data_IF_676535325525
#
_entry.id   IF_676535325525
#
_cell.length_a   1.000
_cell.length_b   1.000
_cell.length_c   1.000
_cell.angle_alpha   90.00
_cell.angle_beta   90.00
_cell.angle_gamma   90.00
#
_symmetry.space_group_name_H-M   'P 1'
#
loop_
_entity.id
_entity.type
_entity.pdbx_description
1 polymer ?
#
# COMPACT_ATOMS: atom_id res chain seq x y z
N UNK A 1 -30.93 -7.51 6.07
CA UNK A 1 -30.86 -5.97 6.64
C UNK A 1 -29.29 -6.03 6.59
N UNK A 2 -28.84 -5.17 5.65
CA UNK A 2 -27.34 -4.81 5.81
C UNK A 2 -26.10 -5.18 5.82
N UNK A 3 -25.30 -5.81 4.57
CA UNK A 3 -24.79 -6.55 4.67
C UNK A 3 -23.12 -5.47 5.02
N UNK A 4 -23.50 -4.46 4.93
CA UNK A 4 -22.45 -3.42 4.90
C UNK A 4 -22.15 -3.07 6.90
N UNK A 5 -23.23 -3.78 7.59
CA UNK A 5 -22.92 -3.32 9.12
C UNK A 5 -22.30 -4.19 9.53
N UNK A 6 -22.39 -5.43 9.16
CA UNK A 6 -20.62 -6.30 9.15
C UNK A 6 -18.81 -6.34 8.97
N UNK A 7 -19.42 -5.30 8.14
CA UNK A 7 -17.99 -5.08 7.48
C UNK A 7 -17.37 -4.00 8.69
N UNK A 8 -16.21 -4.66 8.72
CA UNK A 8 -15.23 -3.71 9.77
C UNK A 8 -15.52 -2.34 9.21
N UNK A 9 -15.59 -1.58 10.69
CA UNK A 9 -15.58 0.40 10.52
C UNK A 9 -14.13 1.05 9.52
N UNK A 10 -13.64 0.34 9.60
CA UNK A 10 -12.37 0.53 8.53
C UNK A 10 -12.72 0.65 7.00
N UNK A 11 -13.39 -0.49 6.77
CA UNK A 11 -14.10 -0.60 5.28
C UNK A 11 -15.15 0.29 4.90
N UNK A 12 -15.62 0.58 6.10
CA UNK A 12 -16.33 1.59 5.48
C UNK A 12 -16.28 2.73 5.34
N UNK A 13 -15.08 2.99 5.91
CA UNK A 13 -14.91 4.64 5.81
C UNK A 13 -14.07 4.26 4.56
N UNK A 14 -13.20 3.47 4.45
CA UNK A 14 -12.67 3.02 3.01
C UNK A 14 -13.37 3.22 1.84
N UNK A 15 -14.64 2.78 1.56
CA UNK A 15 -15.66 2.91 0.73
C UNK A 15 -16.25 4.02 0.75
N UNK A 16 -16.41 4.93 1.74
CA UNK A 16 -16.78 6.76 2.00
C UNK A 16 -15.47 7.46 1.05
N UNK A 17 -14.61 7.36 1.43
CA UNK A 17 -13.27 7.59 1.22
C UNK A 17 -13.68 7.36 -0.55
N UNK A 18 -13.06 6.32 -1.33
CA UNK A 18 -13.44 6.49 -2.56
C UNK A 18 -14.44 6.98 -3.52
N UNK A 19 -15.77 6.48 -2.67
CA UNK A 19 -17.14 7.46 -2.85
C UNK A 19 -17.14 9.25 -3.27
N UNK A 20 -16.35 9.21 -2.31
CA UNK A 20 -15.67 11.27 -2.41
C UNK A 20 -14.58 11.48 -3.17
N UNK A 21 -14.02 10.79 -3.25
CA UNK A 21 -12.90 10.88 -4.67
C UNK A 21 -13.54 10.79 -5.87
N UNK A 22 -14.57 9.86 -6.26
CA UNK A 22 -15.23 9.94 -7.41
C UNK A 22 -16.16 10.74 -7.47
N UNK A 23 -17.28 11.12 -6.41
CA UNK A 23 -18.12 12.49 -6.87
C UNK A 23 -16.91 13.67 -7.01
N UNK A 24 -15.77 13.79 -6.72
CA UNK A 24 -14.80 15.19 -6.23
C UNK A 24 -14.51 14.97 -8.18
N UNK A 25 -14.10 13.68 -8.57
CA UNK A 25 -13.64 13.34 -10.15
C UNK A 25 -14.44 13.90 -11.21
N UNK A 26 -16.00 13.27 -10.88
CA UNK A 26 -17.11 13.97 -11.68
C UNK A 26 -17.69 15.10 -11.69
N UNK A 27 -17.50 16.07 -10.90
CA UNK A 27 -17.48 17.34 -10.81
C UNK A 27 -16.37 18.27 -11.42
N UNK A 28 -15.01 17.76 -10.94
CA UNK A 28 -14.11 18.48 -12.26
C UNK A 28 -14.27 17.88 -13.45
N UNK A 29 -14.54 17.13 -13.66
CA UNK A 29 -14.82 16.87 -15.05
C UNK A 29 -15.97 17.52 -15.68
N UNK A 30 -17.25 17.68 -15.34
CA UNK A 30 -18.09 18.35 -15.64
C UNK A 30 -17.69 19.76 -15.77
N UNK A 31 -17.11 20.68 -15.15
CA UNK A 31 -16.18 21.75 -15.22
C UNK A 31 -15.33 22.00 -16.23
N UNK A 32 -14.60 20.79 -16.30
CA UNK A 32 -13.55 21.64 -17.16
C UNK A 32 -13.70 20.96 -18.69
N UNK A 33 -14.88 20.32 -19.02
CA UNK A 33 -15.24 19.78 -20.49
C UNK A 33 -14.35 18.90 -21.10
N UNK A 34 -13.23 18.60 -20.69
CA UNK A 34 -12.69 17.33 -21.26
C UNK A 34 -13.28 15.60 -21.73
N UNK A 35 -14.38 15.28 -21.00
CA UNK A 35 -15.93 14.61 -21.70
C UNK A 35 -16.99 15.13 -21.95
N UNK A 36 -17.32 14.75 -23.40
CA UNK A 36 -19.14 15.28 -23.63
C UNK A 36 -19.92 15.80 -22.69
N UNK A 37 -19.87 14.17 -22.06
CA UNK A 37 -20.92 13.79 -21.12
C UNK A 37 -20.21 13.03 -20.22
N UNK A 38 -19.78 13.57 -18.71
CA UNK A 38 -19.02 12.94 -17.93
C UNK A 38 -20.68 12.02 -16.99
N UNK A 39 -20.71 10.56 -16.87
CA UNK A 39 -21.21 9.66 -16.34
C UNK A 39 -20.92 9.96 -14.75
N UNK A 40 -22.17 10.03 -13.55
CA UNK A 40 -22.13 9.75 -12.76
C UNK A 40 -21.18 8.31 -12.00
N UNK A 41 -20.91 8.74 -10.68
CA UNK A 41 -20.60 7.43 -9.80
C UNK A 41 -21.61 6.51 -9.70
N UNK A 42 -21.78 4.77 -9.97
CA UNK A 42 -22.38 4.01 -10.11
C UNK A 42 -22.67 3.06 -9.03
N UNK A 43 -22.94 2.66 -8.04
CA UNK A 43 -22.78 1.80 -7.46
C UNK A 43 -22.50 0.31 -8.22
N UNK A 44 -21.46 -0.61 -8.24
CA UNK A 44 -21.45 -1.71 -8.83
C UNK A 44 -22.29 -2.75 -7.48
N UNK A 45 -22.95 -3.35 -8.01
CA UNK A 45 -23.91 -5.05 -7.01
C UNK A 45 -22.94 -5.89 -7.21
N UNK A 46 -21.43 -5.43 -6.88
CA UNK A 46 -20.03 -6.08 -7.17
C UNK A 46 -19.85 -6.44 -5.77
N UNK A 47 -19.23 -7.67 -5.06
CA UNK A 47 -18.43 -7.93 -3.81
C UNK A 47 -17.42 -7.10 -3.61
N UNK A 48 -17.70 -6.55 -2.54
CA UNK A 48 -16.75 -5.30 -2.04
C UNK A 48 -15.65 -6.08 -1.52
N UNK A 49 -14.36 -5.83 -1.55
CA UNK A 49 -12.77 -5.62 -1.18
C UNK A 49 -12.85 -5.78 0.96
N UNK A 50 -12.80 -6.03 1.56
CA UNK A 50 -12.48 -6.17 2.86
C UNK A 50 -10.96 -5.26 3.20
N UNK A 51 -10.92 -4.19 4.01
CA UNK A 51 -10.17 -3.78 4.46
C UNK A 51 -9.24 -3.63 5.24
N UNK A 52 -7.91 -4.03 6.22
CA UNK A 52 -7.62 -4.17 7.32
C UNK A 52 -6.69 -3.04 7.56
N UNK A 53 -6.50 -2.07 8.58
CA UNK A 53 -5.44 -0.89 8.84
C UNK A 53 -4.13 -1.56 9.49
N UNK A 54 -3.81 -1.05 9.43
CA UNK A 54 -2.56 -1.28 10.30
C UNK A 54 -2.51 -1.92 11.95
N UNK A 55 -4.13 -1.42 12.78
CA UNK A 55 -4.29 -1.54 14.00
C UNK A 55 -5.21 -2.94 13.96
N UNK A 56 -5.97 -3.24 12.93
CA UNK A 56 -6.08 -4.55 12.40
C UNK A 56 -5.47 -5.81 12.24
N UNK A 57 -3.81 -5.47 12.43
CA UNK A 57 -3.09 -6.64 11.37
C UNK A 57 -2.18 -6.74 12.54
N UNK A 58 -1.58 -8.29 12.72
CA UNK A 58 -0.66 -8.48 13.49
C UNK A 58 0.52 -8.97 13.06
N UNK A 59 1.43 -8.97 13.48
CA UNK A 59 2.66 -10.16 12.12
C UNK A 59 3.50 -9.58 12.89
N UNK A 60 4.64 -10.73 13.50
CA UNK A 60 5.37 -11.19 13.80
C UNK A 60 7.12 -11.01 13.11
N UNK A 61 8.33 -10.26 13.39
CA UNK A 61 8.83 -9.99 12.70
C UNK A 61 9.49 -11.76 12.14
N UNK A 62 9.89 -11.97 10.75
CA UNK A 62 10.32 -13.41 10.25
C UNK A 62 9.17 -14.02 9.91
N UNK A 63 7.90 -14.30 10.88
CA UNK A 63 6.91 -14.67 10.32
C UNK A 63 6.23 -14.80 8.85
N UNK A 64 5.78 -15.90 8.77
CA UNK A 64 4.68 -15.95 7.27
C UNK A 64 3.77 -15.93 7.52
N UNK A 65 3.05 -15.74 8.97
CA UNK A 65 1.70 -15.66 9.08
C UNK A 65 1.14 -14.26 9.96
N UNK A 66 0.23 -13.98 9.26
CA UNK A 66 -0.55 -12.68 9.29
C UNK A 66 -1.89 -13.22 10.16
N UNK A 67 -2.01 -12.15 11.60
CA UNK A 67 -3.46 -12.18 12.29
C UNK A 67 -4.12 -11.09 11.75
N UNK A 68 -5.43 -11.37 11.81
CA UNK A 68 -6.23 -10.17 11.41
C UNK A 68 -7.12 -10.41 12.63
N UNK A 69 -7.91 -9.16 13.29
CA UNK A 69 -9.16 -8.91 14.23
C UNK A 69 -10.48 -9.43 13.45
N UNK A 70 -11.06 -9.80 14.46
CA UNK A 70 -12.72 -10.02 13.39
C UNK A 70 -12.89 -8.91 13.98
N UNK A 71 -14.62 -8.65 12.94
CA UNK A 71 -15.67 -7.35 14.03
C UNK A 71 -16.40 -7.71 15.06
N UNK A 72 -16.85 -7.66 15.92
CA UNK A 72 -17.65 -8.15 16.59
C UNK A 72 -19.19 -8.63 16.34
N UNK A 73 -20.16 -7.99 15.48
CA UNK A 73 -20.70 -8.87 14.58
C UNK A 73 -20.27 -9.58 13.90
N UNK A 74 -19.15 -10.05 12.78
CA UNK A 74 -18.86 -11.32 12.54
C UNK A 74 -18.33 -12.04 13.18
N UNK A 75 -18.18 -12.42 14.61
CA UNK A 75 -17.93 -13.16 16.09
C UNK A 75 -19.18 -14.12 16.38
N UNK A 76 -20.11 -12.94 16.27
CA UNK A 76 -21.89 -13.23 16.71
C UNK A 76 -22.57 -14.31 15.24
N UNK A 77 -22.44 -13.60 14.03
CA UNK A 77 -23.02 -14.56 13.49
C UNK A 77 -22.19 -15.62 13.01
N UNK A 78 -20.70 -15.97 12.67
CA UNK A 78 -19.95 -16.74 13.20
C UNK A 78 -20.38 -17.86 13.83
N UNK A 79 -20.28 -17.53 15.39
CA UNK A 79 -20.91 -18.51 16.08
C UNK A 79 -22.49 -18.58 16.17
N UNK A 80 -23.46 -18.23 15.71
CA UNK A 80 -25.04 -18.35 15.46
C UNK A 80 -25.12 -18.93 14.85
N UNK A 81 -24.04 -18.95 13.70
CA UNK A 81 -24.20 -19.74 12.04
C UNK A 81 -23.90 -20.89 12.26
N UNK A 82 -22.82 -20.80 12.65
CA UNK A 82 -21.65 -22.02 12.36
C UNK A 82 -20.93 -22.55 13.29
N UNK A 83 -20.92 -22.42 15.15
CA UNK A 83 -20.39 -22.56 16.03
C UNK A 83 -19.48 -22.49 15.70
N UNK A 84 -18.28 -21.22 15.20
CA UNK A 84 -16.98 -21.27 15.75
C UNK A 84 -17.00 -19.61 16.64
N UNK A 85 -16.08 -20.17 16.86
CA UNK A 85 -15.62 -19.18 18.40
C UNK A 85 -14.45 -18.12 17.93
N UNK A 86 -14.02 -18.47 16.79
CA UNK A 86 -12.77 -17.82 17.03
C UNK A 86 -12.56 -16.25 16.72
N UNK A 87 -11.71 -15.55 17.43
CA UNK A 87 -11.45 -13.91 17.42
C UNK A 87 -10.90 -13.45 16.30
N UNK A 88 -10.25 -14.25 15.52
CA UNK A 88 -8.57 -13.77 15.01
C UNK A 88 -8.76 -14.45 13.34
N UNK A 89 -8.50 -14.12 12.31
CA UNK A 89 -8.35 -14.84 11.21
C UNK A 89 -6.85 -15.04 10.72
N UNK A 90 -6.23 -16.07 10.57
CA UNK A 90 -4.60 -16.08 10.71
C UNK A 90 -4.81 -16.35 8.73
N UNK A 91 -3.52 -15.61 8.23
CA UNK A 91 -3.29 -15.69 6.99
C UNK A 91 -2.45 -16.04 6.41
N UNK A 92 -1.86 -17.42 6.33
CA UNK A 92 -0.31 -18.30 6.06
C UNK A 92 0.35 -17.81 4.49
N UNK A 93 1.20 -16.80 4.15
CA UNK A 93 2.31 -17.16 3.06
C UNK A 93 3.65 -16.56 3.65
N UNK A 94 4.72 -17.20 2.75
CA UNK A 94 6.07 -16.96 2.72
C UNK A 94 6.11 -15.66 2.53
N UNK A 95 5.31 -15.10 1.66
CA UNK A 95 5.66 -13.41 1.40
C UNK A 95 6.15 -12.23 2.81
N UNK A 96 4.71 -12.78 3.46
CA UNK A 96 4.93 -11.95 4.51
C UNK A 96 6.25 -11.99 5.65
N UNK A 97 7.46 -12.98 5.86
CA UNK A 97 8.69 -12.83 6.70
C UNK A 97 9.14 -11.70 6.14
N UNK A 98 9.16 -10.99 5.65
CA UNK A 98 9.64 -9.57 5.07
C UNK A 98 9.21 -8.14 4.78
N UNK A 99 7.66 -8.79 5.32
CA UNK A 99 7.13 -7.41 5.36
C UNK A 99 7.27 -6.87 6.89
N UNK A 100 7.83 -6.46 7.58
CA UNK A 100 8.19 -5.94 8.57
C UNK A 100 7.19 -4.45 9.10
N UNK A 101 6.82 -3.76 8.08
CA UNK A 101 5.32 -2.89 8.63
C UNK A 101 4.54 -2.91 7.45
N UNK A 102 3.58 -3.34 7.92
CA UNK A 102 2.29 -3.53 6.64
C UNK A 102 1.27 -2.33 7.28
N UNK A 103 1.07 -1.36 6.85
CA UNK A 103 0.33 -0.55 6.94
C UNK A 103 -1.50 -0.76 6.37
N UNK A 104 -1.52 -1.64 5.21
CA UNK A 104 -2.86 -1.76 4.81
C UNK A 104 -2.85 -3.01 4.25
N UNK A 105 -3.84 -4.07 4.30
CA UNK A 105 -3.87 -5.39 3.62
C UNK A 105 -5.32 -5.18 3.07
N UNK A 106 -5.78 -5.41 1.82
CA UNK A 106 -7.14 -5.38 0.75
C UNK A 106 -7.26 -7.00 0.76
N UNK A 107 -8.34 -7.44 1.23
CA UNK A 107 -8.75 -9.16 0.54
C UNK A 107 -9.97 -8.84 -0.26
N UNK A 108 -9.63 -9.43 -1.67
CA UNK A 108 -10.49 -9.43 -2.70
C UNK A 108 -11.58 -10.72 -2.00
N UNK A 109 -12.70 -10.60 -2.73
CA UNK A 109 -13.72 -11.68 -2.52
C UNK A 109 -13.01 -12.93 -3.30
N UNK A 110 -13.38 -14.06 -3.20
CA UNK A 110 -12.41 -14.98 -4.22
C UNK A 110 -13.58 -14.91 -5.52
N UNK A 111 -12.77 -15.53 -6.38
CA UNK A 111 -13.01 -16.19 -7.77
C UNK A 111 -12.15 -17.23 -7.85
N UNK A 112 -13.29 -18.66 -8.69
CA UNK A 112 -12.61 -19.72 -8.82
C UNK A 112 -11.86 -20.49 -7.31
N UNK A 113 -12.61 -19.92 -6.02
CA UNK A 113 -11.87 -20.68 -5.25
C UNK A 113 -10.57 -19.37 -4.26
N UNK A 114 -9.86 -19.13 -5.61
CA UNK A 114 -8.86 -18.03 -5.04
C UNK A 114 -9.34 -16.86 -4.97
N UNK A 115 -8.37 -16.30 -3.85
CA UNK A 115 -8.93 -15.09 -3.19
C UNK A 115 -7.24 -14.35 -3.61
N UNK A 116 -7.62 -12.44 -4.05
CA UNK A 116 -6.66 -11.89 -4.31
C UNK A 116 -6.24 -10.61 -2.70
N UNK A 117 -4.99 -10.73 -3.21
CA UNK A 117 -4.72 -9.97 -1.77
C UNK A 117 -3.60 -9.00 -1.91
N UNK A 118 -4.19 -7.17 -1.68
CA UNK A 118 -3.38 -6.14 -1.66
C UNK A 118 -2.23 -5.85 -0.27
N UNK A 119 -1.52 -6.21 0.18
CA UNK A 119 -0.36 -5.43 0.83
C UNK A 119 0.31 -4.20 0.83
N UNK A 120 -0.21 -3.16 1.52
CA UNK A 120 0.55 -2.04 1.55
C UNK A 120 1.76 -1.88 2.57
N UNK A 121 2.79 -2.18 2.99
CA UNK A 121 3.78 -1.66 3.57
C UNK A 121 4.95 -1.23 3.47
N UNK A 122 5.67 -0.97 4.54
CA UNK A 122 6.88 0.13 4.40
C UNK A 122 8.07 -0.44 3.89
N UNK A 123 8.99 -0.64 3.16
CA UNK A 123 10.40 -0.72 2.78
C UNK A 123 10.62 0.43 3.65
N UNK A 124 12.00 -0.18 4.29
CA UNK A 124 13.23 0.99 4.96
C UNK A 124 14.23 1.41 3.98
N UNK A 125 14.20 2.50 3.58
CA UNK A 125 14.94 2.97 2.64
C UNK A 125 16.43 2.64 2.86
N UNK A 126 17.29 2.05 2.35
CA UNK A 126 18.65 2.09 2.42
C UNK A 126 19.73 3.15 3.29
N UNK A 127 19.99 3.45 3.97
CA UNK A 127 20.95 4.09 4.48
C UNK A 127 21.54 4.57 3.23
N UNK A 128 21.66 5.44 2.45
CA UNK A 128 22.50 5.84 1.20
C UNK A 128 23.19 6.83 2.31
N UNK A 129 24.29 5.92 2.26
CA UNK A 129 25.89 6.57 2.99
C UNK A 129 25.70 7.60 2.15
N UNK A 130 26.18 8.64 2.50
CA UNK A 130 26.31 10.12 2.41
C UNK A 130 28.02 10.30 1.16
N UNK A 131 27.36 10.00 -0.05
CA UNK A 131 28.38 9.99 -0.84
C UNK A 131 28.56 11.36 -1.49
N UNK A 132 29.36 12.22 -0.14
CA UNK A 132 29.95 13.51 -0.53
C UNK A 132 31.42 12.93 -1.41
N UNK A 133 31.25 12.02 -1.74
CA UNK A 133 32.50 11.47 -2.74
C UNK A 133 32.70 12.45 -3.86
N UNK A 134 33.97 12.78 -4.18
CA UNK A 134 34.14 13.12 -5.29
C UNK A 134 34.60 12.95 -6.49
N UNK A 135 33.68 11.17 -6.36
CA UNK A 135 33.73 10.37 -7.07
C UNK A 135 32.27 10.45 -7.88
N UNK A 136 32.51 10.29 -9.62
CA UNK A 136 31.54 10.05 -10.30
C UNK A 136 30.39 8.74 -9.79
N UNK A 137 29.32 9.07 -9.73
CA UNK A 137 28.52 7.51 -9.69
C UNK A 137 28.55 6.71 -10.70
N UNK A 138 29.30 6.73 -11.41
CA UNK A 138 29.88 6.09 -12.35
C UNK A 138 31.36 5.31 -12.34
N UNK A 139 31.94 6.10 -11.42
CA UNK A 139 33.28 5.56 -10.99
C UNK A 139 32.88 3.84 -10.19
N UNK A 140 34.10 3.03 -10.96
CA UNK A 140 34.68 1.62 -10.39
C UNK A 140 34.37 1.32 -9.06
N UNK A 141 34.99 2.70 -7.82
CA UNK A 141 35.40 2.27 -6.97
C UNK A 141 35.31 4.11 -6.39
N UNK A 142 35.09 3.85 -4.95
CA UNK A 142 35.41 5.05 -4.10
C UNK A 142 36.72 5.61 -4.28
N UNK A 143 37.91 6.37 -5.08
CA UNK A 143 39.06 6.20 -4.27
C UNK A 143 39.67 7.78 -4.77
N UNK A 144 40.63 7.83 -4.02
CA UNK A 144 41.70 9.51 -4.85
C UNK A 144 41.27 9.17 -6.50
N UNK A 145 42.36 8.16 -7.00
CA UNK A 145 41.93 8.07 -8.63
C UNK A 145 41.47 8.38 -9.09
N UNK A 146 40.04 8.34 -8.79
CA UNK A 146 38.10 8.55 -9.58
C UNK A 146 37.69 10.23 -9.14
N UNK A 147 38.43 10.57 -7.99
CA UNK A 147 37.59 12.03 -7.36
C UNK A 147 38.53 13.26 -7.78
N UNK A 148 37.17 14.07 -8.96
CA UNK A 148 37.33 14.94 -8.98
C UNK A 148 37.27 16.40 -8.40
N UNK A 149 38.27 17.11 -8.21
CA UNK A 149 37.98 18.32 -7.65
C UNK A 149 37.09 19.13 -7.71
N UNK A 150 36.33 19.12 -9.12
CA UNK A 150 35.44 20.25 -9.55
C UNK A 150 34.54 19.50 -8.70
N UNK A 151 33.91 18.53 -8.97
CA UNK A 151 32.70 18.13 -8.39
C UNK A 151 32.99 18.45 -6.94
N UNK A 152 33.70 19.11 -6.27
CA UNK A 152 33.56 19.75 -4.50
C UNK A 152 32.55 20.84 -4.66
N UNK A 153 31.79 21.30 -5.26
CA UNK A 153 31.53 22.62 -5.43
C UNK A 153 29.57 22.20 -5.68
N UNK A 154 28.54 21.47 -6.22
CA UNK A 154 27.76 21.50 -5.60
C UNK A 154 27.29 20.66 -5.52
N UNK A 155 26.31 20.32 -4.42
CA UNK A 155 25.55 19.41 -3.22
C UNK A 155 24.60 18.81 -4.53
N UNK A 156 25.09 17.56 -4.44
CA UNK A 156 24.74 16.55 -5.70
C UNK A 156 24.37 16.92 -7.13
N UNK A 157 25.37 18.14 -7.44
CA UNK A 157 25.63 18.03 -9.36
C UNK A 157 27.14 17.51 -9.84
N UNK A 158 26.93 16.21 -10.41
CA UNK A 158 28.42 15.91 -11.17
C UNK A 158 28.10 16.08 -12.85
N UNK A 159 29.84 16.29 -12.85
CA UNK A 159 29.83 16.59 -14.26
C UNK A 159 30.85 15.29 -14.99
N UNK A 160 30.28 14.53 -15.81
CA UNK A 160 31.41 13.04 -16.20
C UNK A 160 31.29 13.48 -17.87
N UNK A 161 32.45 13.88 -18.05
CA UNK A 161 32.56 13.53 -19.49
C UNK A 161 31.42 15.11 -20.80
N UNK A 162 31.40 16.09 -19.82
CA UNK A 162 30.73 17.06 -20.62
C UNK A 162 29.08 17.31 -20.01
N UNK A 163 28.68 16.29 -19.39
CA UNK A 163 27.18 15.72 -19.26
C UNK A 163 27.02 15.97 -17.67
N UNK A 164 25.56 16.81 -17.26
CA UNK A 164 25.31 17.12 -15.67
C UNK A 164 24.83 16.01 -15.49
N UNK A 165 24.73 15.54 -14.38
CA UNK A 165 23.66 14.88 -13.43
C UNK A 165 23.69 15.35 -12.04
N UNK A 166 22.25 14.69 -11.92
CA UNK A 166 22.00 15.07 -10.47
C UNK A 166 21.93 14.15 -9.35
N UNK A 167 22.67 13.56 -8.21
CA UNK A 167 22.62 13.44 -7.12
C UNK A 167 21.23 12.99 -6.69
#
# INVERSE_FOLDING_TARGET
DLWYRQLPSQTAQETCKQLDKAWKSFYALKKTGGIKVPNPPRFKQDNIPITYMQMGIRHEKGSGQLRLSLSKDLKSYMEETYGIHEKFLYLENKIFRNMDHIKQLRIYPPEDGKCDLIVIYEVKEPELESDTSQCSPFSPEISKRYAEASNRKERGMYITDGVRYNA
#
